data_IF_966872339851
#
_entry.id   IF_966872339851
#
_cell.length_a   1.000
_cell.length_b   1.000
_cell.length_c   1.000
_cell.angle_alpha   90.00
_cell.angle_beta   90.00
_cell.angle_gamma   90.00
#
_symmetry.space_group_name_H-M   'P 1'
#
loop_
_entity.id
_entity.type
_entity.pdbx_description
1 polymer ?
#
# COMPACT_ATOMS: atom_id res chain seq x y z
N UNK A 1 -14.92 29.52 1.45
CA UNK A 1 -14.46 28.53 3.10
C UNK A 1 -13.45 27.14 2.78
N UNK A 2 -12.53 27.13 1.86
CA UNK A 2 -11.73 26.06 1.82
C UNK A 2 -10.29 26.26 3.29
N UNK A 3 -9.81 26.67 3.45
CA UNK A 3 -8.94 27.20 4.38
C UNK A 3 -9.30 26.48 5.96
N UNK A 4 -10.20 26.68 6.76
CA UNK A 4 -10.61 26.24 7.73
C UNK A 4 -11.11 24.32 8.40
N UNK A 5 -10.67 23.34 6.97
CA UNK A 5 -10.53 21.99 6.78
C UNK A 5 -8.91 21.80 7.52
N UNK A 6 -8.34 23.23 7.54
CA UNK A 6 -6.74 22.35 7.83
C UNK A 6 -6.13 22.25 9.22
N UNK A 7 -7.40 22.93 9.93
CA UNK A 7 -6.76 23.16 11.64
C UNK A 7 -7.37 22.43 12.65
N UNK A 8 -8.31 21.60 12.07
CA UNK A 8 -9.11 20.82 13.45
C UNK A 8 -8.63 19.04 13.05
N UNK A 9 -7.44 19.15 13.74
CA UNK A 9 -7.42 17.99 14.52
C UNK A 9 -5.82 17.27 14.36
N UNK A 10 -5.33 18.14 15.56
CA UNK A 10 -3.27 17.62 15.74
C UNK A 10 -3.44 16.29 15.84
N UNK A 11 -4.63 15.34 16.74
CA UNK A 11 -4.74 13.82 16.67
C UNK A 11 -5.00 13.24 15.26
N UNK A 12 -5.60 13.83 14.13
CA UNK A 12 -5.58 13.48 12.66
C UNK A 12 -4.19 13.42 11.93
N UNK A 13 -3.50 14.56 12.19
CA UNK A 13 -2.27 14.24 11.62
C UNK A 13 -1.41 13.19 12.15
N UNK A 14 -1.45 13.14 13.46
CA UNK A 14 -0.39 12.14 14.16
C UNK A 14 -1.15 10.78 13.17
N UNK A 15 -2.20 10.42 13.40
CA UNK A 15 -2.56 9.13 12.97
C UNK A 15 -2.90 8.68 11.78
N UNK A 16 -2.81 10.04 10.74
CA UNK A 16 -2.37 9.81 9.12
C UNK A 16 -0.94 9.68 8.98
N UNK A 17 -0.10 10.43 9.72
CA UNK A 17 1.26 10.15 9.67
C UNK A 17 2.10 8.37 10.29
N UNK A 18 1.66 8.15 11.59
CA UNK A 18 1.38 6.31 11.58
C UNK A 18 0.38 5.73 10.42
N UNK A 19 -0.46 5.87 9.96
CA UNK A 19 -1.15 4.90 8.90
C UNK A 19 -0.42 5.17 7.54
N UNK A 20 0.21 6.25 7.41
CA UNK A 20 1.35 6.32 5.85
C UNK A 20 2.14 5.84 6.17
N UNK A 21 2.93 5.96 7.65
CA UNK A 21 4.38 4.79 7.91
C UNK A 21 4.16 3.65 7.74
N UNK A 22 2.73 2.72 8.25
CA UNK A 22 2.32 1.50 7.88
C UNK A 22 2.23 1.08 6.43
N UNK A 23 1.50 1.97 5.86
CA UNK A 23 1.24 1.39 4.16
C UNK A 23 2.83 1.52 3.77
N UNK A 24 3.61 2.44 4.17
CA UNK A 24 5.22 2.78 3.75
C UNK A 24 6.01 1.05 3.89
N UNK A 25 5.89 1.04 5.22
CA UNK A 25 6.58 -0.37 5.42
C UNK A 25 5.89 -1.35 4.94
N UNK A 26 5.06 -1.67 4.95
CA UNK A 26 3.72 -3.02 4.23
C UNK A 26 4.26 -2.99 2.59
N UNK A 27 4.69 -1.75 1.71
CA UNK A 27 5.13 -1.38 0.65
C UNK A 27 6.33 -2.02 0.14
N UNK A 28 7.40 -1.58 1.11
CA UNK A 28 8.67 -2.06 1.28
C UNK A 28 8.55 -3.58 1.64
N UNK A 29 8.32 -3.90 2.45
CA UNK A 29 7.99 -5.44 2.64
C UNK A 29 7.51 -5.86 1.47
N UNK A 30 6.23 -6.02 0.80
CA UNK A 30 6.30 -6.40 -0.59
C UNK A 30 7.29 -6.06 -1.59
N UNK A 31 7.83 -4.66 -1.80
CA UNK A 31 8.85 -5.14 -2.73
C UNK A 31 10.11 -5.90 -2.63
N UNK A 32 10.82 -6.19 -1.48
CA UNK A 32 11.67 -7.55 -0.80
C UNK A 32 11.18 -8.77 -1.56
N UNK A 33 9.48 -8.85 -1.38
CA UNK A 33 8.97 -10.48 -1.42
C UNK A 33 9.38 -10.09 -3.34
N UNK A 34 8.98 -8.81 -3.68
CA UNK A 34 8.75 -9.50 -5.30
C UNK A 34 10.15 -9.58 -5.54
N UNK A 35 11.24 -8.47 -5.12
CA UNK A 35 12.57 -9.35 -5.31
C UNK A 35 13.25 -10.69 -5.32
N UNK A 36 12.87 -10.94 -4.13
CA UNK A 36 13.02 -12.71 -3.44
C UNK A 36 12.30 -13.43 -4.76
N UNK A 37 10.91 -13.01 -5.27
CA UNK A 37 10.53 -13.74 -6.25
C UNK A 37 11.38 -13.82 -7.48
N UNK A 38 11.73 -12.50 -8.14
CA UNK A 38 12.19 -12.57 -9.39
C UNK A 38 13.79 -13.48 -9.30
N UNK A 39 14.34 -13.33 -8.27
CA UNK A 39 15.38 -13.80 -8.17
C UNK A 39 15.42 -15.38 -8.15
N UNK A 40 13.99 -16.35 -7.95
CA UNK A 40 14.04 -17.42 -8.09
C UNK A 40 13.23 -17.78 -9.69
N UNK A 41 13.64 -17.33 -10.86
CA UNK A 41 13.04 -17.31 -11.83
C UNK A 41 14.41 -17.70 -12.58
N UNK A 42 13.90 -18.96 -13.56
CA UNK A 42 14.32 -19.02 -14.14
C UNK A 42 14.46 -19.03 -15.86
N UNK A 43 14.50 -17.63 -16.16
CA UNK A 43 14.79 -16.73 -17.91
C UNK A 43 13.45 -17.48 -18.72
N UNK A 44 12.13 -17.24 -17.68
CA UNK A 44 11.51 -17.61 -18.61
C UNK A 44 10.30 -16.28 -18.51
N UNK A 45 9.84 -15.53 -19.56
CA UNK A 45 8.96 -14.03 -19.98
C UNK A 45 7.56 -14.57 -19.01
N UNK A 46 7.11 -15.81 -19.12
CA UNK A 46 5.64 -15.67 -18.33
C UNK A 46 5.74 -15.69 -17.13
N UNK A 47 6.84 -16.09 -16.26
CA UNK A 47 6.97 -16.77 -14.96
C UNK A 47 7.51 -14.62 -14.59
N UNK A 48 8.17 -14.12 -15.39
CA UNK A 48 8.80 -12.56 -15.16
C UNK A 48 7.16 -11.66 -15.06
N UNK A 49 6.53 -11.84 -16.15
CA UNK A 49 5.68 -11.55 -16.06
C UNK A 49 4.30 -11.52 -15.56
N UNK A 50 4.45 -12.45 -14.50
CA UNK A 50 3.58 -13.06 -13.49
C UNK A 50 4.44 -12.03 -12.29
N UNK A 51 5.33 -11.98 -12.03
CA UNK A 51 5.78 -11.05 -10.52
C UNK A 51 5.39 -9.55 -10.81
N UNK A 52 5.99 -9.37 -12.09
CA UNK A 52 5.15 -7.64 -12.59
C UNK A 52 4.14 -7.18 -12.78
N UNK A 53 2.88 -8.32 -12.61
CA UNK A 53 2.01 -7.96 -12.46
C UNK A 53 1.62 -7.57 -11.31
N UNK A 54 2.36 -8.83 -10.59
CA UNK A 54 1.77 -8.62 -8.76
C UNK A 54 2.48 -7.54 -8.45
N UNK A 55 3.80 -7.06 -8.60
CA UNK A 55 4.32 -5.84 -8.34
C UNK A 55 3.65 -4.70 -8.52
N UNK A 56 2.85 -4.32 -9.63
CA UNK A 56 1.74 -3.16 -10.22
C UNK A 56 0.58 -3.28 -9.07
N UNK A 57 0.16 -4.56 -9.07
CA UNK A 57 -1.00 -4.50 -8.16
C UNK A 57 -0.66 -4.01 -6.85
N UNK A 58 1.10 -4.44 -6.15
CA UNK A 58 0.90 -3.87 -4.95
C UNK A 58 1.08 -2.63 -5.16
N UNK A 59 1.77 -1.54 -5.88
CA UNK A 59 1.55 -0.17 -5.71
C UNK A 59 0.41 0.69 -6.08
N UNK A 60 -0.33 -0.20 -6.58
CA UNK A 60 -1.93 0.15 -6.83
C UNK A 60 -2.46 0.38 -6.09
N UNK A 61 -2.47 -1.39 -5.08
CA UNK A 61 -3.01 -0.65 -3.79
C UNK A 61 -2.89 0.33 -2.97
N UNK A 62 -1.25 0.30 -2.75
CA UNK A 62 -0.60 0.95 -1.63
C UNK A 62 -1.12 2.29 -1.51
N UNK A 63 -1.17 3.13 -3.24
CA UNK A 63 -1.98 4.46 -3.79
C UNK A 63 -3.13 4.40 -3.32
N UNK A 64 -4.21 3.36 -3.76
CA UNK A 64 -5.85 3.50 -3.28
C UNK A 64 -5.74 4.00 -1.87
N UNK A 65 -4.74 3.13 -0.75
CA UNK A 65 -3.96 2.91 0.58
C UNK A 65 -4.62 4.83 1.30
N UNK A 66 -3.00 5.50 0.53
CA UNK A 66 -3.06 6.70 1.22
C UNK A 66 -4.31 7.66 0.45
N UNK A 67 -4.96 7.29 -0.82
CA UNK A 67 -6.19 8.05 -1.27
C UNK A 67 -6.72 7.74 -0.66
N UNK A 68 -7.41 6.62 0.05
CA UNK A 68 -8.58 6.58 0.95
C UNK A 68 -8.56 6.92 2.40
N UNK A 69 -6.64 6.93 2.63
CA UNK A 69 -6.76 7.24 4.06
C UNK A 69 -6.91 9.22 4.14
N UNK A 70 -6.12 9.79 3.06
CA UNK A 70 -6.46 10.94 3.15
C UNK A 70 -7.62 11.58 2.58
N UNK A 71 -8.90 11.25 1.86
CA UNK A 71 -10.41 11.11 2.17
C UNK A 71 -10.95 10.93 2.98
N UNK A 72 -10.39 10.37 4.15
CA UNK A 72 -10.99 9.59 5.42
C UNK A 72 -12.11 8.59 5.14
N UNK A 73 -11.68 7.97 4.03
CA UNK A 73 -12.66 6.85 3.54
C UNK A 73 -12.54 5.61 4.50
N UNK A 74 -12.82 5.45 5.91
CA UNK A 74 -11.77 4.60 6.80
C UNK A 74 -12.62 2.93 6.53
N UNK A 75 -13.98 2.61 6.14
CA UNK A 75 -14.15 1.48 5.69
C UNK A 75 -13.54 0.95 4.68
N UNK A 76 -13.19 1.51 3.76
CA UNK A 76 -12.63 1.32 2.70
C UNK A 76 -10.82 0.96 2.39
N UNK A 77 -10.40 1.87 3.39
CA UNK A 77 -9.44 1.81 3.71
C UNK A 77 -9.13 0.77 4.63
N UNK A 78 -9.34 0.05 5.30
CA UNK A 78 -9.16 -1.17 6.10
C UNK A 78 -9.90 -2.34 5.67
N UNK A 79 -10.44 -2.08 4.37
CA UNK A 79 -10.92 -3.72 3.83
C UNK A 79 -9.84 -3.71 2.81
N UNK A 80 -9.36 -2.34 2.12
CA UNK A 80 -7.78 -2.34 1.10
C UNK A 80 -6.46 -2.51 2.02
N UNK A 81 -6.66 -2.59 3.33
CA UNK A 81 -4.80 -2.37 3.97
C UNK A 81 -5.03 -4.19 4.27
N UNK A 82 -6.15 -4.46 4.09
CA UNK A 82 -6.27 -6.04 4.65
C UNK A 82 -5.50 -6.78 3.02
N UNK A 83 -6.26 -6.11 1.93
CA UNK A 83 -5.66 -6.83 1.15
C UNK A 83 -4.68 -6.98 0.89
N UNK A 84 -3.95 -5.83 1.19
CA UNK A 84 -2.65 -5.26 1.19
C UNK A 84 -1.36 -6.43 2.18
N UNK A 85 -2.16 -6.55 3.45
CA UNK A 85 -1.74 -7.71 4.59
C UNK A 85 -1.10 -8.67 4.04
N UNK A 86 -2.69 -9.13 3.57
CA UNK A 86 -2.98 -10.43 2.61
C UNK A 86 -1.90 -10.83 2.29
N UNK A 87 -1.71 -9.94 1.26
CA UNK A 87 -0.44 -10.17 -0.19
C UNK A 87 0.79 -10.25 0.22
N UNK A 88 1.01 -10.17 1.77
CA UNK A 88 2.33 -11.00 2.22
C UNK A 88 2.23 -11.93 2.85
N UNK A 89 1.28 -12.47 3.12
CA UNK A 89 0.98 -13.74 3.80
C UNK A 89 1.13 -14.65 2.74
N UNK A 90 0.00 -14.50 1.54
CA UNK A 90 0.39 -15.56 0.47
C UNK A 90 1.88 -15.39 -0.86
#
# INVERSE_FOLDING_TARGET
MILTFVILNTNSLSEIRSETNKIFELSKSLKRKRIKEYSKLSQNDSDTSSVLRKESDDHYLSFLLLYFLVQGQEATYLTRLKQLEDRLDV
#
